data_IF_857988767535
#
_entry.id   IF_857988767535
#
_cell.length_a   1.000
_cell.length_b   1.000
_cell.length_c   1.000
_cell.angle_alpha   90.00
_cell.angle_beta   90.00
_cell.angle_gamma   90.00
#
_symmetry.space_group_name_H-M   'P 1'
#
loop_
_entity.id
_entity.type
_entity.pdbx_description
1 polymer ?
#
# COMPACT_ATOMS: atom_id res chain seq x y z
N UNK A 1 -5.13 -15.10 -5.57
CA UNK A 1 -6.32 -14.43 -6.58
C UNK A 1 -5.56 -14.75 -7.76
N UNK A 2 -6.11 -15.20 -9.18
CA UNK A 2 -5.08 -15.26 -10.32
C UNK A 2 -5.90 -14.12 -11.14
N UNK A 3 -5.06 -13.38 -11.89
CA UNK A 3 -5.23 -12.32 -12.99
C UNK A 3 -4.74 -12.89 -14.30
N UNK A 4 -6.03 -13.59 -15.14
CA UNK A 4 -4.93 -13.71 -16.46
C UNK A 4 -5.93 -13.37 -17.82
N UNK A 5 -6.82 -12.52 -17.50
CA UNK A 5 -7.46 -12.01 -18.97
C UNK A 5 -7.63 -10.47 -18.35
N UNK A 6 -7.32 -9.47 -18.88
CA UNK A 6 -8.37 -8.07 -19.24
C UNK A 6 -9.41 -7.42 -20.06
N UNK A 7 -10.31 -7.49 -19.30
CA UNK A 7 -11.18 -6.68 -20.28
C UNK A 7 -11.46 -5.64 -21.06
N UNK A 8 -11.15 -5.30 -22.71
CA UNK A 8 -11.19 -3.89 -22.86
C UNK A 8 -12.34 -4.11 -23.81
N UNK A 9 -12.79 -2.52 -24.02
CA UNK A 9 -13.91 -1.67 -24.97
C UNK A 9 -13.13 -1.50 -25.95
N UNK A 10 -13.23 -2.35 -27.49
CA UNK A 10 -12.63 -2.18 -28.47
C UNK A 10 -13.94 -1.99 -29.12
N UNK A 11 -13.82 -0.70 -30.54
CA UNK A 11 -15.24 -0.80 -31.10
C UNK A 11 -16.53 -0.66 -30.88
N UNK A 12 -16.62 -0.16 -29.37
CA UNK A 12 -17.87 -0.40 -28.71
C UNK A 12 -17.97 -1.92 -28.36
N UNK A 13 -17.38 -3.01 -28.69
CA UNK A 13 -17.52 -4.33 -28.15
C UNK A 13 -16.76 -4.53 -26.66
N UNK A 14 -17.47 -5.48 -25.88
CA UNK A 14 -16.45 -5.99 -24.76
C UNK A 14 -15.83 -7.01 -25.32
N UNK A 15 -14.60 -7.36 -25.39
CA UNK A 15 -13.75 -8.04 -25.95
C UNK A 15 -12.50 -8.69 -24.81
N UNK A 16 -12.87 -10.01 -23.90
CA UNK A 16 -12.17 -10.84 -23.27
C UNK A 16 -10.46 -10.37 -24.27
N UNK A 17 -9.08 -10.03 -23.54
CA UNK A 17 -7.95 -10.36 -24.02
C UNK A 17 -7.09 -10.80 -22.95
N UNK A 18 -5.72 -11.27 -23.46
CA UNK A 18 -4.77 -11.39 -22.45
C UNK A 18 -4.56 -9.69 -22.02
N UNK A 19 -3.89 -10.05 -20.81
CA UNK A 19 -3.12 -8.46 -20.19
C UNK A 19 -2.27 -7.81 -20.65
N UNK A 20 -1.94 -6.56 -21.04
CA UNK A 20 -1.25 -5.83 -21.85
C UNK A 20 -0.08 -6.19 -21.61
N UNK A 21 0.46 -6.96 -20.87
CA UNK A 21 1.73 -7.51 -21.02
C UNK A 21 1.88 -9.23 -20.49
N UNK A 22 2.70 -9.74 -20.47
CA UNK A 22 2.64 -10.92 -19.72
C UNK A 22 2.66 -11.28 -18.12
N UNK A 23 3.83 -9.98 -17.40
CA UNK A 23 3.63 -9.29 -16.41
C UNK A 23 2.27 -9.40 -15.95
N UNK A 24 1.20 -9.08 -16.96
CA UNK A 24 -0.19 -8.85 -16.01
C UNK A 24 -0.86 -10.16 -16.09
N UNK A 25 -0.02 -11.23 -16.25
CA UNK A 25 -0.74 -12.64 -15.65
C UNK A 25 0.01 -13.58 -14.33
N UNK A 26 -0.70 -13.21 -13.49
CA UNK A 26 -0.01 -13.25 -12.19
C UNK A 26 -0.56 -13.80 -10.88
N UNK A 27 -0.11 -14.50 -10.61
CA UNK A 27 -0.95 -14.88 -8.72
C UNK A 27 -1.14 -13.86 -7.82
N UNK A 28 -2.06 -13.27 -6.93
CA UNK A 28 -1.41 -12.13 -5.67
C UNK A 28 -2.36 -12.80 -4.80
N UNK A 29 -1.44 -13.18 -3.74
CA UNK A 29 -1.65 -13.74 -1.93
C UNK A 29 -2.80 -12.25 -1.88
N UNK A 30 -3.64 -12.57 -1.36
CA UNK A 30 -4.56 -11.48 -0.50
C UNK A 30 -4.36 -11.33 0.95
N UNK A 31 -3.83 -10.35 1.54
CA UNK A 31 -4.14 -10.46 3.10
C UNK A 31 -5.59 -11.08 3.67
N UNK A 32 -5.33 -12.17 4.82
CA UNK A 32 -6.74 -12.39 5.15
C UNK A 32 -7.33 -11.53 5.89
N UNK A 33 -7.25 -10.10 5.84
CA UNK A 33 -8.15 -8.70 6.24
C UNK A 33 -8.82 -8.57 4.76
N UNK A 34 -9.12 -9.16 3.60
CA UNK A 34 -10.25 -8.86 2.56
C UNK A 34 -10.90 -9.87 2.70
N UNK A 35 -11.43 -9.54 3.71
CA UNK A 35 -12.52 -10.56 4.37
C UNK A 35 -14.13 -10.44 3.49
N UNK A 36 -14.24 -8.69 2.94
CA UNK A 36 -14.93 -8.20 2.25
C UNK A 36 -15.25 -8.74 0.72
N UNK A 37 -14.24 -9.27 0.37
CA UNK A 37 -14.09 -9.80 -1.24
C UNK A 37 -15.13 -11.48 -0.81
N UNK A 38 -14.59 -11.84 0.07
CA UNK A 38 -15.57 -13.10 0.10
C UNK A 38 -17.23 -13.18 -0.17
N UNK A 39 -17.26 -11.90 0.90
CA UNK A 39 -18.98 -11.70 0.92
C UNK A 39 -19.34 -10.93 -0.27
N UNK A 40 -18.81 -10.23 -0.95
CA UNK A 40 -19.04 -9.52 -1.69
C UNK A 40 -19.31 -10.93 -3.47
N UNK A 41 -17.96 -11.53 -3.17
CA UNK A 41 -18.50 -13.04 -3.84
C UNK A 41 -19.85 -13.77 -3.91
N UNK A 42 -20.11 -13.76 -2.48
CA UNK A 42 -21.38 -14.44 -1.88
C UNK A 42 -22.49 -13.55 -2.57
N UNK A 43 -22.77 -12.39 -2.10
CA UNK A 43 -23.91 -11.85 -2.26
C UNK A 43 -23.63 -11.17 -3.78
N UNK A 44 -22.76 -10.77 -4.75
CA UNK A 44 -23.29 -10.28 -6.13
C UNK A 44 -22.50 -10.74 -7.44
N UNK A 45 -21.80 -11.74 -7.05
CA UNK A 45 -21.86 -12.52 -8.22
C UNK A 45 -22.16 -14.08 -8.98
N UNK A 46 -22.80 -13.94 -9.96
CA UNK A 46 -23.47 -14.88 -10.15
C UNK A 46 -22.78 -16.51 -10.20
N UNK A 47 -23.44 -17.87 -9.99
CA UNK A 47 -22.58 -19.16 -10.22
C UNK A 47 -22.14 -19.16 -11.58
N UNK A 48 -21.07 -18.79 -12.35
CA UNK A 48 -20.49 -18.93 -13.46
C UNK A 48 -18.93 -18.82 -13.50
N UNK A 49 -18.29 -19.77 -14.25
CA UNK A 49 -16.81 -19.23 -14.13
C UNK A 49 -16.12 -17.94 -14.96
N UNK A 50 -17.26 -17.81 -15.56
CA UNK A 50 -17.19 -15.79 -16.40
C UNK A 50 -17.68 -15.13 -15.91
N UNK A 51 -18.14 -15.27 -14.94
CA UNK A 51 -19.29 -14.09 -13.84
C UNK A 51 -18.35 -12.91 -14.02
N UNK A 52 -18.37 -11.83 -14.42
CA UNK A 52 -17.96 -10.59 -13.93
C UNK A 52 -17.76 -10.32 -12.12
N UNK A 53 -16.51 -10.31 -11.35
CA UNK A 53 -16.47 -10.12 -9.66
C UNK A 53 -17.53 -8.43 -9.49
N UNK A 54 -16.93 -7.60 -10.29
CA UNK A 54 -17.25 -6.42 -10.28
C UNK A 54 -18.08 -5.68 -11.76
N UNK A 55 -19.27 -5.61 -11.26
CA UNK A 55 -20.46 -4.75 -11.89
C UNK A 55 -21.34 -3.62 -11.40
N UNK A 56 -21.36 -2.87 -12.56
CA UNK A 56 -22.32 -1.79 -12.56
C UNK A 56 -23.57 -1.84 -11.29
N UNK A 57 -24.35 -1.01 -11.80
CA UNK A 57 -25.66 -1.15 -10.42
C UNK A 57 -27.17 -2.00 -11.47
N UNK A 58 -26.97 -2.25 -12.90
CA UNK A 58 -27.52 -3.27 -13.84
C UNK A 58 -26.70 -4.61 -14.17
N UNK A 59 -25.73 -4.80 -13.46
CA UNK A 59 -24.95 -6.25 -13.85
C UNK A 59 -24.09 -5.94 -14.81
N UNK A 60 -23.97 -4.98 -15.46
CA UNK A 60 -23.29 -4.50 -16.84
C UNK A 60 -21.47 -4.34 -16.57
N UNK A 61 -21.03 -4.57 -17.26
CA UNK A 61 -19.27 -3.89 -17.13
C UNK A 61 -19.32 -2.69 -16.33
N UNK A 62 -18.58 -2.61 -15.30
CA UNK A 62 -18.42 -1.37 -14.89
C UNK A 62 -16.85 -0.30 -15.28
N UNK A 63 -17.39 0.10 -16.42
CA UNK A 63 -16.36 1.36 -16.99
C UNK A 63 -15.29 2.07 -16.04
N UNK A 64 -14.11 2.54 -17.26
CA UNK A 64 -13.46 3.49 -15.79
C UNK A 64 -14.02 5.07 -15.81
N UNK A 65 -14.89 5.04 -16.73
CA UNK A 65 -15.56 6.74 -16.95
C UNK A 65 -16.71 6.54 -15.77
N UNK A 66 -17.37 5.70 -15.74
CA UNK A 66 -18.71 5.28 -14.73
C UNK A 66 -18.20 5.49 -13.10
N UNK A 67 -16.97 4.39 -13.30
CA UNK A 67 -16.79 4.05 -11.93
C UNK A 67 -16.75 5.09 -10.64
N UNK A 68 -16.46 6.26 -10.61
CA UNK A 68 -16.73 7.16 -9.47
C UNK A 68 -18.37 7.10 -8.81
N UNK A 69 -19.19 7.38 -10.09
CA UNK A 69 -20.06 7.66 -9.76
C UNK A 69 -21.13 6.21 -9.35
N UNK A 70 -20.29 5.32 -10.02
CA UNK A 70 -21.32 3.89 -9.83
C UNK A 70 -20.66 2.95 -8.17
N UNK A 71 -19.54 3.87 -7.69
CA UNK A 71 -19.16 3.43 -6.20
C UNK A 71 -18.94 4.36 -5.20
N UNK A 72 -19.84 5.35 -5.73
CA UNK A 72 -19.83 6.94 -4.90
C UNK A 72 -18.23 7.16 -4.32
N UNK A 73 -17.47 6.85 -4.91
CA UNK A 73 -16.31 7.03 -4.72
C UNK A 73 -15.43 8.15 -3.62
N UNK A 74 -16.55 9.45 -4.63
CA UNK A 74 -16.12 10.77 -3.71
C UNK A 74 -16.42 10.89 -2.10
N UNK A 75 -18.07 10.08 -2.20
CA UNK A 75 -18.73 10.05 -0.91
C UNK A 75 -17.99 8.84 0.26
N UNK A 76 -17.41 7.86 -0.26
CA UNK A 76 -17.17 6.82 0.12
C UNK A 76 -15.88 7.23 0.73
N UNK A 77 -14.81 8.19 0.18
CA UNK A 77 -13.27 8.71 1.00
C UNK A 77 -13.24 9.71 1.61
N UNK A 78 -14.66 10.89 1.52
CA UNK A 78 -15.33 11.96 2.02
C UNK A 78 -15.15 11.86 3.77
N UNK A 79 -15.96 10.52 3.97
CA UNK A 79 -16.13 10.07 5.29
C UNK A 79 -15.39 9.52 6.08
N UNK A 80 -14.22 9.17 5.83
CA UNK A 80 -12.80 8.94 6.79
C UNK A 80 -11.89 10.44 6.18
N UNK A 81 -12.52 11.48 5.66
CA UNK A 81 -11.66 12.46 5.65
C UNK A 81 -10.28 12.77 4.71
N UNK A 82 -10.87 12.11 3.76
CA UNK A 82 -9.77 11.55 2.69
C UNK A 82 -10.25 11.89 0.86
N UNK A 83 -10.84 13.93 1.26
CA UNK A 83 -11.45 14.25 0.19
C UNK A 83 -10.77 14.47 -0.85
N UNK A 84 -9.03 14.37 -1.25
CA UNK A 84 -8.50 14.46 -2.13
C UNK A 84 -7.83 13.13 -3.13
N UNK A 85 -8.66 11.90 -2.06
CA UNK A 85 -8.00 10.44 -2.71
C UNK A 85 -8.63 10.39 -3.33
N UNK A 86 -8.00 9.45 -4.95
CA UNK A 86 -8.68 8.88 -6.30
C UNK A 86 -8.32 7.57 -5.80
N UNK A 87 -9.40 6.70 -6.61
CA UNK A 87 -9.54 5.50 -6.78
C UNK A 87 -7.82 4.52 -7.08
N UNK A 88 -7.01 5.77 -8.08
CA UNK A 88 -5.81 4.91 -8.48
C UNK A 88 -4.51 5.25 -7.51
N UNK A 89 -4.96 6.08 -6.00
CA UNK A 89 -4.05 6.39 -4.73
C UNK A 89 -3.85 4.48 -4.23
N UNK A 90 -4.93 3.80 -3.94
CA UNK A 90 -5.05 2.37 -3.47
C UNK A 90 -3.78 1.67 -3.92
N UNK A 91 -3.62 1.81 -5.54
CA UNK A 91 -2.12 1.55 -5.67
C UNK A 91 -1.22 1.72 -5.25
N UNK A 92 -1.32 3.43 -5.51
CA UNK A 92 0.46 3.77 -5.11
C UNK A 92 -0.22 3.02 -3.37
N UNK A 93 -1.02 3.55 -2.57
CA UNK A 93 -0.68 2.60 -1.17
C UNK A 93 -0.45 1.28 -0.41
N UNK A 94 -0.98 0.41 -1.93
CA UNK A 94 -0.97 -0.60 -1.81
C UNK A 94 0.67 -1.68 -2.42
N UNK A 95 1.06 -0.83 -3.04
CA UNK A 95 2.66 -0.70 -3.55
C UNK A 95 3.58 -0.40 -2.47
N UNK A 96 3.36 0.70 -1.69
CA UNK A 96 3.87 1.38 -0.86
C UNK A 96 4.35 0.37 0.24
N UNK A 97 3.18 -0.23 1.03
CA UNK A 97 2.73 -1.17 1.96
C UNK A 97 3.92 -2.09 1.38
N UNK A 98 3.57 -3.01 0.25
CA UNK A 98 4.56 -4.07 0.01
C UNK A 98 5.81 -3.64 -0.03
N UNK A 99 6.25 -2.59 -0.92
CA UNK A 99 7.71 -2.43 -0.86
C UNK A 99 8.31 -2.04 0.98
N UNK A 100 7.30 -1.52 1.73
CA UNK A 100 7.71 -1.63 3.87
C UNK A 100 7.72 -2.86 4.55
N UNK A 101 7.12 -3.57 3.51
CA UNK A 101 7.37 -5.03 4.29
C UNK A 101 8.56 -5.46 3.99
N UNK A 102 9.73 -4.91 3.35
CA UNK A 102 11.01 -5.61 2.91
C UNK A 102 10.93 -6.70 1.76
N UNK A 103 9.94 -6.64 1.01
CA UNK A 103 9.88 -7.19 -0.44
C UNK A 103 10.74 -6.53 -1.67
N UNK A 104 11.81 -7.86 -2.44
CA UNK A 104 12.29 -7.59 -3.28
C UNK A 104 12.18 -6.52 -4.31
N UNK A 105 12.66 -6.69 -5.05
CA UNK A 105 12.64 -5.47 -6.32
C UNK A 105 11.51 -6.37 -7.24
N UNK A 106 11.65 -7.73 -7.62
CA UNK A 106 11.42 -8.65 -8.06
C UNK A 106 10.26 -9.05 -8.00
N UNK A 107 10.05 -9.59 -6.34
CA UNK A 107 8.58 -9.45 -5.77
C UNK A 107 7.53 -8.18 -5.95
N UNK A 108 8.18 -7.10 -5.63
CA UNK A 108 6.92 -5.98 -5.83
C UNK A 108 6.80 -5.67 -8.05
N UNK A 109 7.84 -6.23 -8.50
CA UNK A 109 7.14 -6.18 -9.86
C UNK A 109 6.24 -7.16 -10.00
N UNK A 110 6.63 -8.37 -9.60
CA UNK A 110 5.13 -9.86 -9.58
C UNK A 110 4.27 -8.90 -9.42
N UNK A 111 3.87 -8.96 -7.59
CA UNK A 111 2.66 -7.99 -7.79
C UNK A 111 2.30 -7.01 -8.29
N UNK A 112 2.82 -5.93 -8.58
CA UNK A 112 2.63 -4.81 -8.90
C UNK A 112 2.02 -5.20 -10.39
N UNK A 113 2.59 -6.31 -11.13
CA UNK A 113 2.32 -6.46 -12.91
C UNK A 113 3.53 -5.27 -13.56
N UNK A 114 4.42 -4.37 -12.88
CA UNK A 114 5.16 -3.59 -13.55
C UNK A 114 6.15 -4.58 -14.60
N UNK A 115 6.33 -4.10 -15.78
CA UNK A 115 7.24 -5.22 -16.89
C UNK A 115 9.09 -4.12 -16.22
N UNK A 116 8.55 -2.87 -15.76
CA UNK A 116 10.48 -2.49 -15.69
C UNK A 116 10.22 -2.38 -13.99
N UNK A 117 11.95 -2.64 -14.01
CA UNK A 117 12.59 -2.13 -12.53
C UNK A 117 12.40 -0.95 -12.41
N UNK A 118 12.54 -0.19 -13.49
CA UNK A 118 12.33 1.37 -12.88
C UNK A 118 10.69 2.03 -11.68
N UNK A 119 10.12 1.27 -12.66
CA UNK A 119 8.77 1.62 -11.88
C UNK A 119 9.25 0.98 -10.33
N UNK A 120 9.26 -0.51 -10.07
CA UNK A 120 9.28 -0.75 -8.22
C UNK A 120 10.63 0.32 -7.60
N UNK A 121 11.99 0.27 -8.28
CA UNK A 121 12.59 1.13 -7.79
C UNK A 121 12.39 3.11 -7.07
N UNK A 122 11.07 3.19 -7.68
CA UNK A 122 10.51 3.93 -7.41
C UNK A 122 9.88 3.80 -5.94
N UNK A 123 9.51 3.04 -5.59
CA UNK A 123 8.61 2.58 -4.03
C UNK A 123 9.95 1.81 -3.10
N UNK A 124 10.89 1.24 -3.63
CA UNK A 124 11.99 1.18 -2.60
C UNK A 124 12.82 2.24 -2.72
N UNK A 125 12.79 3.14 -2.88
CA UNK A 125 13.52 4.38 -2.82
C UNK A 125 12.73 5.56 -1.80
N UNK A 126 11.53 5.46 -1.67
CA UNK A 126 10.83 5.41 -1.18
C UNK A 126 10.80 5.36 0.81
N UNK A 127 10.82 3.77 0.65
CA UNK A 127 11.16 3.20 1.60
C UNK A 127 12.88 3.58 2.33
N UNK A 128 13.64 3.46 1.32
CA UNK A 128 15.13 3.82 2.11
C UNK A 128 15.31 5.36 2.63
N UNK A 129 14.43 6.01 2.24
CA UNK A 129 14.07 7.49 2.90
C UNK A 129 13.83 7.36 4.27
N UNK A 130 12.70 6.34 4.73
CA UNK A 130 12.00 5.96 5.51
C UNK A 130 12.85 5.33 6.46
N UNK A 131 13.84 4.65 6.05
CA UNK A 131 14.39 3.75 6.93
C UNK A 131 15.84 4.92 7.16
N UNK A 132 16.29 6.13 6.55
CA UNK A 132 17.09 7.03 7.20
C UNK A 132 15.88 7.99 8.27
N UNK A 133 14.88 8.13 8.16
CA UNK A 133 14.22 8.66 9.20
C UNK A 133 13.94 7.51 10.48
N UNK A 134 13.98 6.10 10.64
CA UNK A 134 13.61 5.63 11.45
C UNK A 134 15.40 5.26 11.98
N UNK A 135 16.62 5.39 11.62
CA UNK A 135 17.99 5.68 12.03
C UNK A 135 18.11 6.78 12.82
N UNK A 136 17.61 7.73 12.15
CA UNK A 136 17.43 9.19 12.59
C UNK A 136 16.69 9.63 14.22
N UNK A 137 15.65 8.53 14.16
CA UNK A 137 15.05 8.20 15.39
C UNK A 137 15.09 7.84 16.21
N UNK A 138 16.16 6.57 16.01
CA UNK A 138 16.98 5.81 16.93
C UNK A 138 18.41 6.28 17.55
N UNK A 139 18.96 7.33 17.13
CA UNK A 139 20.01 8.08 17.07
C UNK A 139 19.50 8.78 18.01
N UNK A 140 18.16 10.17 17.63
CA UNK A 140 17.56 10.64 18.44
C UNK A 140 17.65 10.30 20.54
N UNK A 141 17.24 8.72 20.26
CA UNK A 141 16.68 8.18 21.16
C UNK A 141 18.00 7.71 21.48
N UNK A 142 18.75 7.30 21.39
CA UNK A 142 20.19 6.63 21.82
C UNK A 142 21.17 8.07 22.39
N UNK A 143 20.86 9.09 22.12
CA UNK A 143 21.16 10.36 22.58
C UNK A 143 21.18 10.61 23.59
N UNK A 144 19.25 10.85 24.12
CA UNK A 144 18.75 10.87 24.96
C UNK A 144 18.72 10.06 26.07
N UNK A 145 19.11 8.78 25.97
CA UNK A 145 19.50 8.01 26.73
C UNK A 145 21.03 7.59 27.41
N UNK A 146 21.90 8.86 26.42
CA UNK A 146 22.90 8.92 26.72
C UNK A 146 23.36 10.17 27.65
N UNK A 147 22.74 10.67 28.09
CA UNK A 147 22.78 12.18 29.12
C UNK A 147 22.36 11.29 30.52
N UNK A 148 22.98 10.65 30.86
CA UNK A 148 23.30 10.49 32.52
C UNK A 148 23.51 11.39 33.36
N UNK A 149 22.50 12.15 34.77
CA UNK A 149 22.25 13.43 34.97
C UNK A 149 23.92 13.80 35.46
N UNK A 150 24.49 14.79 35.90
CA UNK A 150 25.76 15.49 36.32
C UNK A 150 25.95 14.98 38.08
N UNK A 151 26.31 14.38 37.97
CA UNK A 151 26.38 14.66 40.05
C UNK A 151 26.73 15.66 40.44
N UNK A 152 25.74 15.96 41.68
CA UNK A 152 26.39 17.38 42.31
C UNK A 152 27.76 17.26 43.12
N UNK A 153 28.46 18.38 43.03
CA UNK A 153 29.85 18.20 43.44
C UNK A 153 29.56 18.41 44.71
N UNK A 154 30.01 17.51 45.38
CA UNK A 154 29.53 18.33 46.81
C UNK A 154 31.61 18.80 47.30
N UNK A 155 30.87 20.15 48.05
CA UNK A 155 31.89 21.29 48.36
C UNK A 155 32.54 20.64 49.68
N UNK A 156 34.12 21.02 49.36
CA UNK A 156 35.44 21.25 49.99
C UNK A 156 34.58 21.87 51.44
N UNK A 157 35.25 21.24 52.83
CA UNK A 157 35.40 21.98 54.17
C UNK A 157 36.08 21.25 54.73
N UNK A 158 37.62 20.52 54.60
CA UNK A 158 38.75 20.09 56.12
C UNK A 158 39.43 21.31 55.96
N UNK A 159 39.09 21.71 57.50
CA UNK A 159 40.20 22.63 58.82
C UNK A 159 40.93 22.24 59.28
N UNK A 160 42.25 22.05 58.86
CA UNK A 160 43.50 21.51 59.46
C UNK A 160 43.70 22.65 60.72
N UNK A 161 43.22 22.13 62.01
CA UNK A 161 44.21 23.00 63.14
C UNK A 161 44.66 21.83 63.73
N UNK A 162 46.13 22.25 64.79
CA UNK A 162 46.62 21.01 65.88
C UNK A 162 48.88 21.97 65.28
N UNK A 163 49.32 21.99 65.72
CA UNK A 163 49.37 22.72 67.67
C UNK A 163 50.19 23.89 67.31
#
# INVERSE_FOLDING_TARGET
MRVARKLAVLNGRVEFGPPKSAAGVRVVWLPAAVDALTGHLAAFVAAGPESLVFTGSKGQLLRSSSFGRATSWRETVADPGLGDFYFHDLRHTGNTLAASSGASTRELMHRTGHASMRAALIYQHATSERDREIASAMDRRIAKSGEKPKGKKKGKRGKTGTS
#
